data_IF_317107817651
#
_entry.id   IF_317107817651
#
_cell.length_a   1.000
_cell.length_b   1.000
_cell.length_c   1.000
_cell.angle_alpha   90.00
_cell.angle_beta   90.00
_cell.angle_gamma   90.00
#
_symmetry.space_group_name_H-M   'P 1'
#
loop_
_entity.id
_entity.type
_entity.pdbx_description
1 polymer ?
#
# COMPACT_ATOMS: atom_id res chain seq x y z
N UNK A 1 -40.15 -21.83 -51.64
CA UNK A 1 -38.79 -21.43 -51.74
C UNK A 1 -38.33 -20.32 -51.64
N UNK A 2 -38.97 -19.63 -52.29
CA UNK A 2 -38.22 -18.44 -52.90
C UNK A 2 -38.21 -17.53 -51.08
N UNK A 3 -38.80 -17.34 -50.55
CA UNK A 3 -39.31 -17.08 -49.50
C UNK A 3 -38.63 -17.13 -47.90
N UNK A 4 -38.37 -18.15 -48.08
CA UNK A 4 -37.02 -19.16 -46.92
C UNK A 4 -35.65 -18.89 -47.26
N UNK A 5 -35.54 -18.31 -48.81
CA UNK A 5 -34.15 -18.19 -49.31
C UNK A 5 -33.90 -16.72 -48.76
N UNK A 6 -34.92 -15.90 -48.53
CA UNK A 6 -34.78 -14.59 -48.72
C UNK A 6 -34.81 -14.34 -46.96
N UNK A 7 -35.58 -15.44 -46.42
CA UNK A 7 -35.28 -15.02 -45.09
C UNK A 7 -34.08 -15.06 -44.41
N UNK A 8 -33.32 -16.69 -44.74
CA UNK A 8 -32.64 -17.28 -44.65
C UNK A 8 -31.07 -15.95 -44.52
N UNK A 9 -30.93 -15.71 -46.33
CA UNK A 9 -30.18 -14.22 -46.09
C UNK A 9 -30.64 -12.98 -45.08
N UNK A 10 -31.54 -12.74 -45.25
CA UNK A 10 -31.81 -11.52 -43.81
C UNK A 10 -31.24 -11.81 -42.73
N UNK A 11 -31.24 -12.97 -42.38
CA UNK A 11 -30.87 -13.74 -40.77
C UNK A 11 -29.21 -13.51 -41.36
N UNK A 12 -28.92 -14.23 -42.13
CA UNK A 12 -27.22 -13.89 -42.00
C UNK A 12 -26.60 -13.00 -42.33
N UNK A 13 -27.49 -11.92 -42.96
CA UNK A 13 -27.01 -10.29 -43.44
C UNK A 13 -26.74 -10.08 -41.88
N UNK A 14 -28.39 -10.32 -41.12
CA UNK A 14 -28.24 -9.40 -39.70
C UNK A 14 -27.42 -9.48 -38.81
N UNK A 15 -26.69 -11.06 -38.99
CA UNK A 15 -25.94 -12.03 -37.85
C UNK A 15 -24.70 -10.96 -38.47
N UNK A 16 -23.65 -10.87 -39.45
CA UNK A 16 -22.76 -10.09 -40.04
C UNK A 16 -22.36 -8.99 -39.25
N UNK A 17 -23.75 -8.41 -39.87
CA UNK A 17 -23.78 -7.21 -39.38
C UNK A 17 -23.65 -6.31 -37.88
N UNK A 18 -24.18 -7.70 -36.80
CA UNK A 18 -24.67 -7.16 -35.76
C UNK A 18 -22.75 -7.95 -35.07
N UNK A 19 -22.34 -8.92 -35.54
CA UNK A 19 -20.41 -9.13 -35.18
C UNK A 19 -19.73 -8.02 -35.93
N UNK A 20 -20.10 -7.76 -37.12
CA UNK A 20 -19.22 -6.49 -37.66
C UNK A 20 -19.15 -5.39 -36.77
N UNK A 21 -20.17 -5.14 -36.27
CA UNK A 21 -20.66 -3.73 -34.88
C UNK A 21 -19.94 -4.23 -33.95
N UNK A 22 -19.92 -5.49 -33.34
CA UNK A 22 -19.52 -5.86 -31.85
C UNK A 22 -18.25 -5.72 -31.89
N UNK A 23 -17.75 -6.50 -33.01
CA UNK A 23 -15.92 -6.19 -33.51
C UNK A 23 -15.59 -4.62 -33.25
N UNK A 24 -16.15 -4.18 -34.42
CA UNK A 24 -15.62 -2.41 -33.99
C UNK A 24 -15.76 -1.69 -32.98
N UNK A 25 -16.90 -1.94 -31.92
CA UNK A 25 -17.30 -1.67 -30.94
C UNK A 25 -16.02 -2.28 -29.75
N UNK A 26 -15.56 -3.44 -30.11
CA UNK A 26 -14.54 -3.92 -28.78
C UNK A 26 -13.08 -3.35 -28.96
N UNK A 27 -13.10 -3.20 -30.51
CA UNK A 27 -11.54 -2.29 -31.29
C UNK A 27 -11.70 -0.98 -30.60
N UNK A 28 -12.73 -0.49 -30.63
CA UNK A 28 -12.71 1.13 -30.19
C UNK A 28 -12.77 1.34 -28.63
N UNK A 29 -13.11 0.28 -28.17
CA UNK A 29 -12.95 0.46 -26.35
C UNK A 29 -11.22 -0.03 -26.18
N UNK A 30 -10.64 -1.04 -27.31
CA UNK A 30 -9.58 -1.08 -26.78
C UNK A 30 -8.39 -0.28 -26.91
N UNK A 31 -8.79 0.71 -28.07
CA UNK A 31 -7.77 1.42 -28.75
C UNK A 31 -8.06 2.40 -27.69
N UNK A 32 -9.48 3.13 -27.14
CA UNK A 32 -9.44 3.78 -26.04
C UNK A 32 -8.58 3.89 -24.86
N UNK A 33 -8.60 2.53 -24.55
CA UNK A 33 -8.39 2.27 -23.22
C UNK A 33 -6.32 1.98 -23.32
N UNK A 34 -5.83 2.03 -24.59
CA UNK A 34 -4.48 2.05 -24.61
C UNK A 34 -4.21 3.59 -25.01
N UNK A 35 -5.13 4.49 -25.68
CA UNK A 35 -4.98 5.86 -25.98
C UNK A 35 -4.95 6.53 -24.54
N UNK A 36 -5.68 6.19 -23.71
CA UNK A 36 -5.82 7.02 -22.37
C UNK A 36 -4.71 6.62 -21.51
N UNK A 37 -3.93 5.23 -21.58
CA UNK A 37 -3.01 4.70 -20.62
C UNK A 37 -1.84 5.80 -21.66
N UNK A 38 -1.73 5.55 -22.85
CA UNK A 38 -0.57 6.38 -23.20
C UNK A 38 -0.33 7.98 -22.74
N UNK A 39 -1.62 8.66 -22.73
CA UNK A 39 -1.74 9.95 -22.48
C UNK A 39 -1.39 9.90 -21.06
N UNK A 40 -1.90 8.98 -20.15
CA UNK A 40 -1.27 8.70 -18.81
C UNK A 40 -0.18 9.35 -18.53
N UNK A 41 0.87 8.41 -19.16
CA UNK A 41 1.85 8.20 -19.02
C UNK A 41 2.67 9.43 -19.50
N UNK A 42 2.28 10.36 -20.13
CA UNK A 42 2.70 11.69 -20.31
C UNK A 42 2.34 12.68 -19.52
N UNK A 43 0.92 12.60 -18.52
CA UNK A 43 0.69 13.39 -17.49
C UNK A 43 1.22 12.88 -16.64
N UNK A 44 1.55 11.81 -16.16
CA UNK A 44 2.10 11.56 -14.93
C UNK A 44 3.49 11.67 -14.84
N UNK A 45 4.56 11.75 -16.11
CA UNK A 45 5.88 12.69 -16.10
C UNK A 45 5.73 13.49 -15.83
N UNK A 46 4.87 14.27 -16.27
CA UNK A 46 4.81 15.77 -16.47
C UNK A 46 4.62 16.14 -14.68
N UNK A 47 3.75 15.42 -14.14
CA UNK A 47 3.26 16.04 -12.87
C UNK A 47 3.98 15.42 -11.69
N UNK A 48 5.36 13.92 -11.95
CA UNK A 48 5.66 13.54 -11.03
C UNK A 48 7.24 14.72 -10.33
N UNK A 49 8.05 15.36 -10.87
CA UNK A 49 8.63 16.86 -10.55
C UNK A 49 7.71 17.49 -9.46
N UNK A 50 6.26 17.81 -9.43
CA UNK A 50 5.70 18.12 -8.60
C UNK A 50 5.27 17.75 -7.07
N UNK A 51 4.71 16.00 -7.76
CA UNK A 51 4.83 15.29 -6.50
C UNK A 51 6.07 15.34 -5.56
N UNK A 52 7.66 15.56 -6.29
CA UNK A 52 8.84 15.10 -5.16
C UNK A 52 9.29 16.48 -4.82
N UNK A 53 8.69 17.53 -5.47
CA UNK A 53 8.78 18.99 -4.93
C UNK A 53 8.35 18.98 -3.36
N UNK A 54 6.94 18.88 -3.22
CA UNK A 54 6.34 18.45 -2.37
C UNK A 54 7.15 18.16 -0.94
N UNK A 55 7.72 16.54 -1.53
CA UNK A 55 8.78 15.93 -0.42
C UNK A 55 9.94 16.55 -0.37
N UNK A 56 10.46 17.19 -1.31
CA UNK A 56 11.92 18.05 -1.15
C UNK A 56 11.92 18.92 -0.57
N UNK A 57 10.66 19.88 -0.36
CA UNK A 57 10.20 21.01 0.44
C UNK A 57 10.10 21.26 2.03
N UNK A 58 9.98 19.92 2.39
CA UNK A 58 10.01 20.05 3.62
C UNK A 58 10.69 19.20 4.57
N UNK A 59 10.64 20.08 5.61
CA UNK A 59 11.78 19.64 6.65
C UNK A 59 12.00 18.08 7.34
N UNK A 60 13.48 17.16 6.66
CA UNK A 60 13.15 16.26 6.80
C UNK A 60 13.40 15.75 8.58
N UNK A 61 13.55 17.13 9.15
CA UNK A 61 13.43 16.38 10.73
C UNK A 61 12.74 15.65 11.54
N UNK A 62 11.59 15.76 10.63
CA UNK A 62 9.91 15.13 11.26
C UNK A 62 8.89 15.74 10.54
N UNK A 63 8.35 14.08 10.38
CA UNK A 63 7.26 14.01 9.36
C UNK A 63 6.16 13.44 9.69
N UNK A 64 4.87 14.27 9.60
CA UNK A 64 3.94 14.42 9.94
C UNK A 64 2.64 14.45 9.54
N UNK A 65 0.98 14.35 9.80
CA UNK A 65 0.32 14.50 8.62
C UNK A 65 -0.52 15.70 8.64
N UNK A 66 -0.03 16.84 9.59
CA UNK A 66 -0.20 18.26 9.22
C UNK A 66 0.91 18.88 8.24
N UNK A 67 1.17 17.92 7.33
CA UNK A 67 1.90 18.84 6.33
C UNK A 67 1.40 18.62 4.67
N UNK A 68 2.35 19.51 4.15
CA UNK A 68 1.99 19.56 3.05
C UNK A 68 1.77 18.46 2.00
N UNK A 69 2.80 17.80 1.73
CA UNK A 69 2.49 16.27 1.20
C UNK A 69 1.78 15.33 1.74
N UNK A 70 0.97 15.49 2.55
CA UNK A 70 0.02 14.67 3.36
C UNK A 70 -1.39 14.71 2.50
N UNK A 71 -1.84 15.74 1.96
CA UNK A 71 -3.17 16.37 1.32
C UNK A 71 -3.07 16.43 -0.43
N UNK A 72 -4.21 15.53 -1.18
CA UNK A 72 -4.14 15.30 -2.10
C UNK A 72 -4.26 16.52 -2.61
N UNK A 73 -3.40 16.51 -3.77
CA UNK A 73 -3.63 17.65 -4.63
C UNK A 73 -4.63 17.01 -6.36
N UNK A 74 -5.62 17.79 -6.38
CA UNK A 74 -5.99 17.90 -7.38
C UNK A 74 -5.94 18.78 -8.64
N UNK A 75 -6.52 18.27 -10.20
CA UNK A 75 -6.02 19.48 -11.33
C UNK A 75 -7.07 19.20 -12.18
N UNK A 76 -8.30 19.80 -12.51
CA UNK A 76 -9.05 19.76 -13.45
C UNK A 76 -8.64 20.28 -14.85
N UNK A 77 -8.63 20.10 -15.81
CA UNK A 77 -8.24 20.14 -17.51
C UNK A 77 -9.29 20.16 -18.08
N UNK A 78 -9.30 20.62 -19.30
CA UNK A 78 -10.37 20.39 -20.33
C UNK A 78 -10.24 18.67 -20.80
N UNK A 79 -9.15 17.95 -20.79
CA UNK A 79 -8.91 16.81 -20.89
C UNK A 79 -9.27 15.23 -19.66
N UNK A 80 -9.52 15.90 -18.70
CA UNK A 80 -9.71 15.34 -17.96
C UNK A 80 -9.20 15.88 -15.96
N UNK A 81 -9.49 15.12 -15.20
CA UNK A 81 -8.86 14.99 -13.90
C UNK A 81 -7.84 14.20 -13.45
N UNK A 82 -6.76 14.74 -12.71
CA UNK A 82 -5.66 14.55 -12.30
C UNK A 82 -5.01 14.29 -10.53
N UNK A 83 -5.11 13.63 -9.81
CA UNK A 83 -5.62 13.37 -8.01
C UNK A 83 -4.43 12.96 -7.75
N UNK A 84 -3.19 13.78 -7.37
CA UNK A 84 -1.84 13.11 -6.65
C UNK A 84 -2.08 12.72 -4.99
N UNK A 85 -1.84 11.91 -5.11
CA UNK A 85 -1.79 11.53 -3.37
C UNK A 85 -0.37 10.95 -2.92
N UNK A 86 0.07 11.45 -1.72
CA UNK A 86 1.24 11.21 -1.08
C UNK A 86 1.04 10.26 -0.19
N UNK A 87 1.48 9.18 0.00
CA UNK A 87 1.46 8.51 1.84
C UNK A 87 3.18 8.48 2.44
N UNK A 88 3.25 8.19 3.62
CA UNK A 88 4.57 7.61 3.69
C UNK A 88 4.16 5.96 4.30
N UNK A 89 5.51 5.72 3.63
CA UNK A 89 5.82 4.13 3.50
C UNK A 89 5.69 3.69 5.15
N UNK A 90 6.88 4.53 5.58
CA UNK A 90 6.84 4.30 6.70
C UNK A 90 6.49 4.07 7.66
N UNK A 91 5.10 4.33 7.33
CA UNK A 91 4.13 4.19 8.91
C UNK A 91 3.35 3.07 8.62
N UNK A 92 4.43 2.15 8.49
CA UNK A 92 3.83 0.59 8.20
C UNK A 92 5.28 -0.08 8.72
N UNK A 93 4.56 -1.39 9.14
CA UNK A 93 6.09 -2.52 9.78
C UNK A 93 6.06 -3.08 8.35
N UNK A 94 7.57 -2.84 8.45
CA UNK A 94 8.49 -3.28 7.06
C UNK A 94 8.10 -5.21 7.13
N UNK A 95 7.87 -5.99 6.20
CA UNK A 95 8.09 -7.33 6.44
C UNK A 95 9.28 -7.71 6.09
N UNK A 96 10.06 -7.23 5.33
CA UNK A 96 11.77 -8.01 5.44
C UNK A 96 12.41 -7.80 6.70
N UNK A 97 11.81 -6.66 7.62
CA UNK A 97 12.58 -6.83 8.35
C UNK A 97 12.17 -8.13 9.84
N UNK A 98 11.11 -8.95 9.62
CA UNK A 98 10.80 -9.93 10.46
C UNK A 98 11.97 -10.56 11.18
N UNK A 99 13.34 -10.78 10.23
CA UNK A 99 14.12 -11.77 10.81
C UNK A 99 14.97 -10.47 12.61
N UNK A 100 14.92 -9.12 12.10
CA UNK A 100 15.61 -8.18 12.58
C UNK A 100 14.48 -8.09 13.91
N UNK A 101 12.95 -7.81 13.89
CA UNK A 101 12.34 -7.97 14.90
C UNK A 101 11.45 -9.09 15.10
N UNK A 102 11.86 -9.94 15.73
CA UNK A 102 11.11 -11.08 15.53
C UNK A 102 9.84 -11.32 16.69
N UNK A 103 10.22 -10.61 17.70
CA UNK A 103 9.30 -10.17 19.04
C UNK A 103 7.98 -9.21 18.14
N UNK A 104 8.51 -8.01 17.70
CA UNK A 104 7.57 -7.19 17.32
C UNK A 104 6.45 -8.21 16.28
N UNK A 105 6.81 -9.13 15.47
CA UNK A 105 6.15 -9.80 14.47
C UNK A 105 5.37 -11.05 15.20
N UNK A 106 5.95 -11.36 16.18
CA UNK A 106 4.96 -12.38 17.19
C UNK A 106 3.96 -12.03 17.81
N UNK A 107 4.36 -10.69 18.27
CA UNK A 107 3.14 -9.92 18.56
C UNK A 107 1.75 -9.31 17.87
N UNK A 108 2.44 -8.73 16.37
CA UNK A 108 1.46 -8.53 15.27
C UNK A 108 0.31 -9.31 14.96
N UNK A 109 1.31 -11.07 15.03
CA UNK A 109 0.93 -12.23 14.30
C UNK A 109 -0.35 -12.42 15.16
N UNK A 110 0.00 -12.51 16.73
CA UNK A 110 -0.80 -13.09 17.91
C UNK A 110 -2.25 -12.10 18.30
N UNK A 111 -1.41 -10.40 17.83
CA UNK A 111 -2.64 -9.60 18.32
C UNK A 111 -3.78 -9.76 16.59
N UNK A 112 -3.46 -10.31 15.57
CA UNK A 112 -4.59 -10.37 14.64
C UNK A 112 -5.02 -11.74 14.35
N UNK A 113 -4.61 -12.83 15.86
CA UNK A 113 -4.85 -13.88 15.73
C UNK A 113 -4.45 -14.69 14.49
N UNK A 114 -3.66 -14.62 13.93
CA UNK A 114 -2.58 -14.98 12.90
C UNK A 114 -1.68 -15.89 13.26
N UNK A 115 -1.85 -17.59 12.70
CA UNK A 115 -0.71 -18.33 13.58
C UNK A 115 0.59 -18.20 13.10
N UNK A 116 1.33 -18.49 14.41
CA UNK A 116 3.04 -18.02 14.07
C UNK A 116 3.51 -19.46 13.65
N UNK A 117 3.11 -20.02 13.20
CA UNK A 117 3.65 -20.89 11.66
C UNK A 117 3.71 -20.42 10.35
N UNK A 118 2.88 -19.11 10.46
CA UNK A 118 2.95 -18.22 8.89
C UNK A 118 4.18 -17.06 9.44
N UNK A 119 4.97 -16.80 10.58
CA UNK A 119 5.97 -16.12 11.03
C UNK A 119 6.81 -16.72 10.00
N UNK A 120 7.59 -18.22 10.70
CA UNK A 120 8.35 -18.89 10.44
C UNK A 120 8.18 -19.00 8.19
N UNK A 121 7.53 -19.26 8.16
CA UNK A 121 7.40 -19.43 6.47
C UNK A 121 7.33 -18.23 5.93
N UNK A 122 7.24 -16.95 6.89
CA UNK A 122 8.08 -15.72 6.38
C UNK A 122 9.33 -15.27 5.67
N UNK A 123 10.05 -15.67 7.55
CA UNK A 123 11.26 -15.95 7.91
C UNK A 123 12.44 -16.72 6.74
N UNK A 124 11.47 -17.96 6.37
CA UNK A 124 12.07 -19.14 5.33
C UNK A 124 12.03 -18.25 3.79
N UNK A 125 11.37 -17.75 3.71
CA UNK A 125 10.96 -17.00 2.19
C UNK A 125 11.71 -16.14 2.14
N UNK A 126 11.80 -15.02 2.82
CA UNK A 126 12.96 -13.78 2.71
C UNK A 126 14.60 -13.99 3.02
N UNK A 127 14.76 -15.48 3.61
CA UNK A 127 15.88 -16.09 3.75
C UNK A 127 16.66 -15.75 5.03
N UNK A 128 15.94 -15.48 6.27
CA UNK A 128 16.20 -15.35 7.46
C UNK A 128 15.79 -16.09 8.29
N UNK A 129 15.26 -17.94 7.60
CA UNK A 129 15.54 -18.76 8.34
C UNK A 129 16.32 -19.84 7.79
N UNK A 130 16.57 -21.09 8.02
CA UNK A 130 16.63 -21.90 7.24
C UNK A 130 15.69 -22.95 7.12
N UNK A 131 15.06 -23.83 6.15
CA UNK A 131 13.89 -24.85 6.37
C UNK A 131 13.20 -24.76 4.85
N UNK A 132 12.05 -25.34 4.77
CA UNK A 132 11.39 -25.38 4.01
C UNK A 132 9.95 -25.55 4.63
N UNK A 133 8.69 -25.19 3.60
CA UNK A 133 7.26 -25.29 3.57
C UNK A 133 6.40 -25.76 2.52
N UNK A 134 5.64 -26.40 2.81
CA UNK A 134 4.82 -26.92 1.37
C UNK A 134 4.33 -25.58 0.53
N UNK A 135 4.28 -25.25 -0.48
CA UNK A 135 4.47 -24.45 -1.70
C UNK A 135 4.16 -24.99 -2.73
N UNK A 136 3.32 -24.43 -4.16
CA UNK A 136 3.82 -24.81 -5.20
C UNK A 136 5.08 -23.61 -5.98
N UNK A 137 5.64 -23.06 -5.32
CA UNK A 137 6.28 -22.22 -6.16
C UNK A 137 7.68 -22.41 -5.18
N UNK A 138 8.40 -22.06 -6.12
CA UNK A 138 10.29 -21.92 -5.56
C UNK A 138 10.52 -21.06 -4.22
N UNK A 139 10.97 -21.43 -2.94
CA UNK A 139 11.37 -20.62 -2.08
C UNK A 139 12.07 -19.70 -2.38
N UNK A 140 12.37 -18.45 -2.71
CA UNK A 140 12.75 -17.45 -3.07
C UNK A 140 14.14 -17.14 -2.17
N UNK A 141 14.25 -17.14 -0.90
CA UNK A 141 15.11 -17.11 0.09
C UNK A 141 15.78 -15.61 -0.07
N UNK A 142 14.68 -14.43 -0.54
CA UNK A 142 15.05 -13.00 -0.55
C UNK A 142 13.74 -12.05 0.01
N UNK A 143 13.83 -10.92 0.01
CA UNK A 143 13.09 -9.84 0.33
C UNK A 143 11.88 -9.58 -0.41
N UNK A 144 11.01 -9.83 0.76
CA UNK A 144 9.27 -9.07 -0.35
C UNK A 144 9.22 -8.55 -1.25
N UNK A 145 9.14 -8.13 -2.72
CA UNK A 145 9.00 -7.05 -3.37
C UNK A 145 7.94 -6.62 -3.56
N UNK A 146 7.10 -7.31 -3.26
CA UNK A 146 5.42 -6.72 -2.73
C UNK A 146 4.45 -7.69 -1.90
N UNK A 147 3.28 -7.02 -0.97
CA UNK A 147 2.76 -7.84 -0.02
C UNK A 147 1.82 -9.33 -0.75
N UNK A 148 1.64 -8.81 -1.80
CA UNK A 148 0.78 -9.72 -2.67
C UNK A 148 1.69 -11.50 -2.79
N UNK A 149 2.85 -11.32 -2.51
CA UNK A 149 3.99 -12.60 -1.95
C UNK A 149 3.76 -13.47 -0.81
N UNK A 150 3.03 -12.64 0.18
CA UNK A 150 2.56 -13.20 1.55
C UNK A 150 1.11 -14.44 0.66
N UNK A 151 0.61 -14.33 -0.39
CA UNK A 151 -0.37 -15.49 -0.75
C UNK A 151 0.45 -16.77 -1.02
N UNK A 152 1.62 -16.73 -1.44
CA UNK A 152 2.52 -18.03 -1.84
C UNK A 152 3.12 -18.49 -0.64
N UNK A 153 2.78 -18.26 0.69
CA UNK A 153 3.11 -18.62 1.78
C UNK A 153 2.20 -19.24 2.60
N UNK A 154 1.03 -19.10 1.38
CA UNK A 154 -0.41 -19.95 2.42
C UNK A 154 -1.13 -19.24 3.01
N UNK A 155 -1.26 -17.66 3.53
CA UNK A 155 -2.01 -17.22 3.98
C UNK A 155 -2.64 -17.16 3.54
N UNK A 156 -4.04 -17.12 4.60
CA UNK A 156 -5.30 -17.04 4.29
C UNK A 156 -5.63 -15.17 3.71
N UNK A 157 -6.78 -15.62 2.94
CA UNK A 157 -7.34 -14.11 2.39
C UNK A 157 -7.70 -13.34 3.63
N UNK A 158 -8.44 -13.30 4.75
CA UNK A 158 -8.84 -13.27 5.35
C UNK A 158 -7.94 -12.62 6.71
N UNK A 159 -6.79 -13.31 6.65
CA UNK A 159 -5.67 -12.69 7.24
C UNK A 159 -5.18 -11.71 6.63
N UNK A 160 -4.92 -11.77 5.06
CA UNK A 160 -4.68 -10.56 4.44
C UNK A 160 -5.45 -9.48 4.53
N UNK A 161 -6.71 -9.16 4.05
CA UNK A 161 -7.70 -8.34 4.09
C UNK A 161 -7.99 -7.89 5.80
N UNK A 162 -8.59 -9.05 6.46
CA UNK A 162 -8.82 -8.97 7.09
C UNK A 162 -10.45 -9.26 7.95
N UNK A 163 -10.68 -10.11 9.06
CA UNK A 163 -11.92 -10.58 9.34
C UNK A 163 -12.86 -10.33 10.56
N UNK A 164 -13.64 -10.68 10.63
CA UNK A 164 -14.65 -10.60 11.77
C UNK A 164 -14.57 -11.87 13.19
N UNK A 165 -14.40 -11.67 13.99
CA UNK A 165 -14.22 -13.06 15.37
C UNK A 165 -15.38 -12.49 15.98
N UNK A 166 -16.38 -13.42 16.07
CA UNK A 166 -17.74 -12.69 17.00
C UNK A 166 -18.07 -11.64 16.60
N UNK A 167 -18.08 -10.28 17.57
CA UNK A 167 -18.28 -9.02 16.90
C UNK A 167 -17.12 -8.05 17.26
N UNK A 168 -15.79 -8.66 16.81
CA UNK A 168 -14.72 -7.62 17.00
C UNK A 168 -14.18 -8.08 15.71
N UNK A 169 -13.58 -6.53 15.43
CA UNK A 169 -12.74 -6.90 13.79
C UNK A 169 -11.40 -6.71 13.68
N UNK A 170 -10.97 -7.62 13.17
CA UNK A 170 -9.31 -7.76 13.49
C UNK A 170 -8.69 -7.58 11.81
N UNK A 171 -8.44 -5.93 11.68
CA UNK A 171 -7.36 -5.53 10.37
C UNK A 171 -6.53 -6.40 9.80
N UNK A 172 -6.63 -6.73 8.78
CA UNK A 172 -5.95 -7.81 7.89
C UNK A 172 -4.06 -6.86 7.80
N UNK A 173 -3.20 -8.26 7.59
CA UNK A 173 -2.00 -7.91 7.80
C UNK A 173 -1.84 -6.76 6.13
N UNK A 174 -2.30 -6.35 5.52
CA UNK A 174 -1.93 -6.17 4.52
C UNK A 174 -1.96 -4.44 4.68
N UNK A 175 -2.87 -3.80 5.88
CA UNK A 175 -3.30 -2.69 6.01
C UNK A 175 -2.46 -2.06 7.09
N UNK A 176 -1.34 -2.85 7.45
CA UNK A 176 -0.89 -2.75 8.93
C UNK A 176 1.19 -2.95 8.49
N UNK A 177 1.31 -3.19 6.94
CA UNK A 177 2.68 -3.60 6.67
C UNK A 177 2.99 -3.27 4.73
N UNK A 178 4.26 -2.79 5.26
CA UNK A 178 4.98 -2.84 3.17
C UNK A 178 5.83 -3.94 3.20
N UNK A 179 6.55 -3.48 1.86
CA UNK A 179 7.58 -4.26 1.82
C UNK A 179 8.43 -3.01 1.77
N UNK A 180 8.28 -2.07 1.54
CA UNK A 180 8.92 -0.88 1.22
C UNK A 180 8.58 0.43 2.61
N UNK A 181 9.55 0.08 3.25
CA UNK A 181 10.05 1.36 4.13
C UNK A 181 11.54 1.34 4.73
N UNK A 182 12.11 2.48 5.36
CA UNK A 182 13.04 2.19 6.71
C UNK A 182 13.23 1.01 7.37
N UNK A 183 12.33 0.29 7.90
CA UNK A 183 12.75 -0.41 8.34
C UNK A 183 11.77 -0.14 9.71
N UNK A 184 12.03 1.08 10.09
CA UNK A 184 11.64 1.65 11.22
C UNK A 184 10.09 2.00 10.93
N UNK A 185 9.15 2.46 12.25
CA UNK A 185 7.87 3.42 11.93
C UNK A 185 7.72 4.68 12.06
N UNK A 186 7.03 5.69 11.77
CA UNK A 186 7.14 6.61 12.27
C UNK A 186 5.61 6.99 13.05
N UNK A 187 5.95 7.33 14.11
CA UNK A 187 4.97 7.10 14.82
C UNK A 187 3.88 8.51 14.70
N UNK A 188 4.13 9.31 13.96
CA UNK A 188 3.70 10.89 13.77
C UNK A 188 2.59 10.37 12.48
N UNK A 189 2.86 9.57 11.93
CA UNK A 189 2.12 9.03 10.69
C UNK A 189 1.17 7.66 10.97
N UNK A 190 1.89 6.90 11.88
CA UNK A 190 1.47 5.17 12.14
C UNK A 190 -0.12 5.02 12.22
N UNK A 191 -0.74 4.33 11.72
CA UNK A 191 -2.76 4.14 11.68
C UNK A 191 -2.51 2.92 13.08
N UNK A 192 -3.28 3.98 13.64
CA UNK A 192 -3.81 3.24 15.37
C UNK A 192 -3.49 2.11 15.49
N UNK A 193 -3.81 0.46 14.60
CA UNK A 193 -3.63 -0.38 14.63
C UNK A 193 -2.59 -0.98 14.17
N UNK A 194 -1.84 0.25 13.91
CA UNK A 194 0.22 -0.14 13.40
C UNK A 194 0.77 0.04 15.22
N UNK A 195 0.44 1.35 15.49
CA UNK A 195 1.19 1.85 16.98
C UNK A 195 0.40 0.82 17.79
N UNK A 196 -0.86 0.38 17.88
CA UNK A 196 -0.94 -1.13 18.80
C UNK A 196 -0.32 -2.36 18.89
N UNK A 197 0.09 -2.49 17.41
CA UNK A 197 1.26 -3.65 17.56
C UNK A 197 2.34 -3.69 17.39
N UNK A 198 3.08 -2.48 17.93
CA UNK A 198 4.22 -1.94 18.22
C UNK A 198 4.58 -2.50 19.73
N UNK A 199 3.81 -2.50 20.42
CA UNK A 199 3.90 -3.27 21.96
C UNK A 199 2.81 -3.30 22.45
N UNK A 200 3.49 -4.85 23.11
CA UNK A 200 1.77 -5.85 24.19
C UNK A 200 1.60 -4.55 25.15
N UNK A 201 2.14 -3.41 25.60
CA UNK A 201 1.69 -2.64 26.44
C UNK A 201 0.68 -1.10 25.61
N UNK A 202 1.13 -1.08 24.47
CA UNK A 202 0.05 -0.36 23.60
C UNK A 202 -1.39 -0.99 23.14
N UNK A 203 -2.47 -0.91 24.10
CA UNK A 203 -4.01 -0.95 24.34
C UNK A 203 -4.39 0.13 22.88
N UNK A 204 -5.68 -0.28 22.75
CA UNK A 204 -6.74 1.16 21.99
C UNK A 204 -6.77 2.56 22.51
N UNK A 205 -6.82 2.46 23.65
CA UNK A 205 -7.06 3.78 24.73
C UNK A 205 -5.56 4.29 24.94
N UNK A 206 -4.07 4.08 24.78
CA UNK A 206 -3.40 4.28 24.84
C UNK A 206 -2.75 4.32 23.41
N UNK A 207 -3.00 3.99 22.14
CA UNK A 207 -3.05 4.37 20.84
C UNK A 207 -3.81 5.65 20.54
N UNK A 208 -5.05 5.66 21.06
CA UNK A 208 -5.72 6.80 21.02
C UNK A 208 -5.48 7.86 21.45
N UNK A 209 -4.89 7.99 22.71
CA UNK A 209 -4.23 9.09 23.05
C UNK A 209 -2.90 9.99 22.25
N UNK A 210 -1.84 8.46 21.98
CA UNK A 210 -1.05 9.12 21.03
C UNK A 210 -0.98 9.63 20.05
N UNK A 211 -2.53 9.42 18.90
CA UNK A 211 -2.75 10.02 18.13
C UNK A 211 -3.49 11.37 18.25
N UNK A 212 -4.28 11.45 19.36
CA UNK A 212 -4.97 12.78 19.31
C UNK A 212 -3.42 13.88 20.09
N UNK A 213 -2.58 13.45 20.66
CA UNK A 213 -1.09 14.00 21.10
C UNK A 213 -0.60 14.49 19.80
N UNK A 214 -0.33 13.80 19.26
CA UNK A 214 0.42 13.96 17.64
C UNK A 214 -0.38 14.82 17.01
N UNK A 215 -1.58 15.00 17.05
CA UNK A 215 -2.34 15.96 15.83
C UNK A 215 -2.56 16.98 16.19
N UNK A 216 -2.28 17.66 17.96
CA UNK A 216 -2.08 18.75 18.33
C UNK A 216 -0.57 19.39 18.54
N UNK A 217 0.34 18.74 18.65
CA UNK A 217 1.75 18.80 18.71
C UNK A 217 2.51 17.49 18.13
N UNK A 218 3.18 17.04 16.66
CA UNK A 218 4.08 15.98 16.82
C UNK A 218 5.04 15.60 17.06
N UNK A 219 5.36 14.65 17.46
CA UNK A 219 6.83 14.38 18.22
C UNK A 219 8.22 14.77 17.28
N UNK A 220 8.83 15.11 18.54
CA UNK A 220 9.83 15.59 17.62
C UNK A 220 11.16 14.02 17.56
N UNK A 221 10.89 13.26 18.58
CA UNK A 221 11.75 12.41 18.72
C UNK A 221 11.13 11.27 18.91
N UNK A 222 11.65 9.93 19.18
CA UNK A 222 10.61 8.82 19.66
C UNK A 222 10.22 8.89 20.90
N UNK A 223 11.55 9.49 21.98
CA UNK A 223 11.81 10.05 23.27
C UNK A 223 10.59 10.62 23.73
N UNK A 224 9.89 11.87 22.97
CA UNK A 224 8.44 12.49 23.21
C UNK A 224 7.08 11.30 23.37
N UNK A 225 7.55 10.19 23.40
CA UNK A 225 6.07 9.36 23.68
C UNK A 225 5.79 9.18 24.64
N UNK A 226 6.91 9.31 25.92
CA UNK A 226 6.95 9.61 27.73
C UNK A 226 5.85 10.43 27.67
N UNK A 227 5.65 11.07 27.02
CA UNK A 227 5.09 12.61 27.56
C UNK A 227 3.30 12.33 27.27
N UNK A 228 3.36 10.90 26.85
CA UNK A 228 1.76 10.58 26.51
C UNK A 228 1.26 9.96 28.01
N UNK A 229 0.49 10.41 28.59
CA UNK A 229 0.00 9.78 29.89
C UNK A 229 -0.26 7.90 29.57
N UNK A 230 -0.04 7.13 30.72
CA UNK A 230 0.73 5.59 30.52
C UNK A 230 1.15 4.98 29.66
N UNK A 231 1.91 6.06 28.37
CA UNK A 231 3.42 5.13 27.99
C UNK A 231 4.59 5.24 29.27
N UNK A 232 5.04 4.41 28.96
CA UNK A 232 6.31 4.05 30.17
C UNK A 232 7.91 3.87 29.34
N UNK A 233 8.59 4.17 30.06
CA UNK A 233 9.89 3.90 29.51
C UNK A 233 10.62 2.58 28.89
N UNK A 234 9.68 1.78 29.66
CA UNK A 234 10.05 0.07 29.26
C UNK A 234 9.43 -0.16 28.27
N UNK A 235 8.19 0.23 27.82
CA UNK A 235 7.68 0.09 26.24
C UNK A 235 8.44 0.77 25.38
N UNK A 236 9.29 2.30 25.89
CA UNK A 236 10.18 2.69 24.60
C UNK A 236 11.53 2.33 24.31
N UNK A 237 11.96 1.63 25.65
CA UNK A 237 13.16 1.11 25.72
C UNK A 237 12.93 -0.40 24.47
N UNK A 238 11.89 -1.16 24.34
CA UNK A 238 11.63 -2.46 23.65
C UNK A 238 11.19 -1.75 22.15
N UNK A 239 10.84 -0.55 21.95
CA UNK A 239 10.63 -0.17 20.76
C UNK A 239 11.95 0.20 20.12
N UNK A 240 12.55 1.30 20.59
CA UNK A 240 13.39 1.87 20.60
C UNK A 240 14.38 1.52 19.17
N UNK A 241 14.11 0.50 18.55
CA UNK A 241 15.28 0.15 17.78
C UNK A 241 14.06 0.14 16.36
N UNK A 242 12.95 0.13 16.31
CA UNK A 242 11.86 -0.33 15.01
C UNK A 242 11.09 1.20 15.33
N UNK A 243 11.36 2.11 16.14
CA UNK A 243 10.09 3.65 15.80
C UNK A 243 11.06 4.30 15.53
N UNK A 244 10.90 5.60 14.80
CA UNK A 244 11.01 6.60 13.96
C UNK A 244 10.07 8.13 14.56
N UNK A 245 10.75 9.20 14.14
CA UNK A 245 9.49 10.42 13.83
C UNK A 245 10.09 10.78 12.20
N UNK A 246 10.50 10.50 11.82
CA UNK A 246 11.13 10.66 10.21
C UNK A 246 11.08 9.88 9.65
N UNK A 247 10.54 9.96 8.32
CA UNK A 247 10.26 9.35 6.95
C UNK A 247 11.41 8.98 6.06
N UNK A 248 11.12 7.49 5.45
CA UNK A 248 12.32 8.22 4.20
C UNK A 248 11.57 7.44 2.99
N UNK A 249 10.61 6.96 2.95
CA UNK A 249 10.22 6.35 1.80
C UNK A 249 8.33 6.84 2.05
N UNK A 250 8.35 7.29 0.10
CA UNK A 250 7.02 7.75 0.01
C UNK A 250 6.59 7.14 -1.07
N UNK A 251 4.71 6.79 -0.78
CA UNK A 251 4.48 5.93 -1.93
C UNK A 251 3.57 7.79 -2.59
N UNK A 252 3.92 7.24 -4.15
CA UNK A 252 3.08 8.54 -4.69
C UNK A 252 2.28 8.14 -5.51
N UNK A 253 0.94 7.84 -5.47
CA UNK A 253 -0.35 7.84 -5.76
C UNK A 253 -0.26 9.46 -7.10
N UNK A 254 -1.19 8.43 -8.50
CA UNK A 254 -1.50 9.64 -9.30
C UNK A 254 -2.96 8.91 -10.19
N UNK A 255 -3.93 9.18 -9.95
CA UNK A 255 -4.98 8.70 -10.55
C UNK A 255 -5.43 9.84 -12.14
N UNK A 256 -5.65 9.98 -12.99
CA UNK A 256 -5.94 10.33 -13.95
C UNK A 256 -7.32 9.61 -14.68
N UNK A 257 -8.33 10.66 -14.46
CA UNK A 257 -9.89 10.38 -15.32
C UNK A 257 -9.87 11.07 -16.52
N UNK A 258 -10.12 10.21 -17.64
CA UNK A 258 -9.78 11.34 -19.05
C UNK A 258 -10.37 10.17 -20.20
N UNK A 259 -11.39 10.70 -20.76
CA UNK A 259 -12.05 10.06 -21.73
C UNK A 259 -13.14 9.39 -20.87
N UNK A 260 -13.54 8.82 -20.08
CA UNK A 260 -14.69 8.00 -19.63
C UNK A 260 -13.53 6.74 -18.96
N UNK A 261 -11.89 6.87 -18.78
CA UNK A 261 -11.35 5.63 -18.54
C UNK A 261 -10.89 6.42 -17.26
N UNK A 262 -9.91 5.66 -16.34
CA UNK A 262 -9.48 5.52 -15.29
C UNK A 262 -8.20 4.83 -15.24
N UNK A 263 -7.15 5.94 -15.17
CA UNK A 263 -5.67 5.21 -15.28
C UNK A 263 -4.56 5.51 -13.87
N UNK A 264 -4.64 4.38 -13.18
CA UNK A 264 -3.56 4.88 -11.96
C UNK A 264 -1.62 4.74 -12.27
N UNK A 265 -1.08 5.59 -11.75
CA UNK A 265 0.00 5.72 -11.51
C UNK A 265 0.36 5.42 -9.99
N UNK A 266 1.39 4.14 -9.64
CA UNK A 266 1.74 3.67 -8.24
C UNK A 266 3.49 3.65 -8.35
N UNK A 267 3.85 4.12 -7.63
CA UNK A 267 5.45 4.37 -7.41
C UNK A 267 6.01 4.62 -5.82
N UNK A 268 7.04 4.37 -5.12
CA UNK A 268 7.83 4.61 -3.66
C UNK A 268 9.06 4.75 -3.89
N UNK A 269 9.10 6.21 -3.64
CA UNK A 269 10.44 7.13 -3.48
C UNK A 269 10.78 7.34 -2.47
N UNK A 270 12.57 6.43 -2.87
CA UNK A 270 13.32 6.99 -1.70
C UNK A 270 14.68 8.40 -1.57
N UNK A 271 13.84 8.97 -0.34
CA UNK A 271 14.08 10.07 -0.05
C UNK A 271 15.72 10.69 0.14
N UNK A 272 16.03 9.19 0.53
CA UNK A 272 17.71 9.56 1.39
C UNK A 272 18.30 9.25 -0.60
N UNK A 273 18.22 8.12 -0.89
CA UNK A 273 18.89 7.69 -2.39
C UNK A 273 18.34 8.62 -3.52
N UNK A 274 17.08 9.82 -3.12
CA UNK A 274 16.66 10.13 -4.57
C UNK A 274 16.07 9.30 -5.80
N UNK A 275 15.98 8.16 -5.72
CA UNK A 275 15.82 7.71 -6.60
C UNK A 275 14.27 7.00 -6.23
N UNK A 276 13.30 5.93 -7.61
CA UNK A 276 11.98 5.15 -6.91
C UNK A 276 12.57 4.63 -7.20
N UNK A 277 11.87 3.07 -6.32
CA UNK A 277 12.56 1.86 -5.82
C UNK A 277 11.21 0.62 -6.26
N UNK A 278 10.10 1.39 -6.30
CA UNK A 278 8.77 0.92 -7.23
C UNK A 278 8.07 1.23 -8.31
N UNK A 279 7.75 1.20 -9.24
CA UNK A 279 6.65 1.50 -10.10
C UNK A 279 6.01 0.96 -10.97
N UNK A 280 4.66 1.44 -10.72
CA UNK A 280 3.39 0.40 -11.70
C UNK A 280 2.60 1.50 -12.70
N UNK A 281 1.75 1.34 -13.57
CA UNK A 281 0.58 1.71 -14.11
C UNK A 281 -0.42 0.82 -14.40
N UNK A 282 -1.87 0.93 -13.35
CA UNK A 282 -2.74 0.21 -13.55
C UNK A 282 -3.56 0.95 -14.59
#
# INVERSE_FOLDING_TARGET
MTVVLALALFLSASVLTLDLYLTVRSTQMVLGQVYARVQALYVFRSALPLALALIRADDPSVDHLGERWAYPISFKTEKGELTITLYDEDRYINLNTAGEHRELFEHLFSSLRIDREYLDRLLIWIGKKEGSFETDFPIKRAPLHSKEELLYLGFKEEDLQGKTVGTQFYPGLWSLTTTFSSGKVNVNTAPLHVLMALDRGIDQSLASKIVERRARQPFKRPEDLVLVEGFTLDMLYRMRNYVDTRSRFFHVVMDLRTGGYAVSFSAVYDRQEGKFVYKRIY
#
